data_IF_875945111581
#
_entry.id   IF_875945111581
#
_cell.length_a   1.000
_cell.length_b   1.000
_cell.length_c   1.000
_cell.angle_alpha   90.00
_cell.angle_beta   90.00
_cell.angle_gamma   90.00
#
_symmetry.space_group_name_H-M   'P 1'
#
loop_
_entity.id
_entity.type
_entity.pdbx_description
1 polymer ?
#
# COMPACT_ATOMS: atom_id res chain seq x y z
N UNK A 1 0.33 -21.99 -39.53
CA UNK A 1 0.69 -21.43 -39.06
C UNK A 1 1.19 -21.10 -38.34
N UNK A 2 1.25 -21.38 -38.49
CA UNK A 2 1.05 -20.63 -37.85
C UNK A 2 1.39 -20.18 -37.09
N UNK A 3 1.67 -20.81 -37.49
CA UNK A 3 1.72 -20.21 -36.73
C UNK A 3 1.44 -18.60 -36.49
N UNK A 4 0.92 -18.63 -36.22
CA UNK A 4 -0.18 -17.45 -36.42
C UNK A 4 -0.84 -17.39 -35.01
N UNK A 5 -1.75 -18.38 -34.76
CA UNK A 5 -2.28 -18.31 -33.97
C UNK A 5 -1.26 -18.16 -32.67
N UNK A 6 -0.51 -18.56 -32.84
CA UNK A 6 0.51 -18.78 -31.38
C UNK A 6 0.18 -17.14 -31.04
N UNK A 7 0.51 -16.30 -31.98
CA UNK A 7 0.55 -14.80 -32.31
C UNK A 7 -0.69 -14.20 -31.52
N UNK A 8 -1.74 -14.94 -31.95
CA UNK A 8 -2.88 -14.57 -31.41
C UNK A 8 -3.67 -14.82 -30.17
N UNK A 9 -2.85 -15.43 -29.22
CA UNK A 9 -3.21 -15.95 -28.06
C UNK A 9 -2.55 -15.20 -27.30
N UNK A 10 -1.62 -15.21 -27.89
CA UNK A 10 0.06 -14.57 -27.01
C UNK A 10 -0.43 -13.11 -27.09
N UNK A 11 -1.49 -12.42 -27.85
CA UNK A 11 -1.89 -11.38 -27.77
C UNK A 11 -2.63 -10.84 -26.37
N UNK A 12 -3.15 -11.84 -26.12
CA UNK A 12 -4.20 -11.45 -24.86
C UNK A 12 -3.48 -11.16 -23.90
N UNK A 13 -2.25 -11.62 -23.91
CA UNK A 13 -1.35 -12.12 -22.89
C UNK A 13 -0.34 -10.75 -23.30
N UNK A 14 0.35 -10.60 -24.23
CA UNK A 14 1.74 -10.11 -24.46
C UNK A 14 1.40 -8.25 -24.50
N UNK A 15 0.03 -8.33 -24.64
CA UNK A 15 -0.48 -6.80 -24.62
C UNK A 15 0.17 -6.12 -23.89
N UNK A 16 -0.57 -6.47 -22.56
CA UNK A 16 -0.67 -5.97 -21.62
C UNK A 16 0.95 -5.70 -20.53
N UNK A 17 1.78 -6.71 -21.22
CA UNK A 17 3.51 -6.65 -20.88
C UNK A 17 4.07 -5.44 -21.16
N UNK A 18 3.94 -5.58 -22.78
CA UNK A 18 4.97 -4.39 -23.28
C UNK A 18 3.87 -3.72 -22.90
N UNK A 19 2.60 -2.92 -22.74
CA UNK A 19 2.32 -1.70 -22.21
C UNK A 19 2.72 -1.21 -21.20
N UNK A 20 2.87 -2.33 -20.34
CA UNK A 20 3.26 -2.09 -18.63
C UNK A 20 5.13 -1.55 -19.07
N UNK A 21 6.20 -2.10 -19.70
CA UNK A 21 7.29 -2.00 -20.11
C UNK A 21 7.61 -1.07 -20.58
N UNK A 22 7.00 -0.78 -21.52
CA UNK A 22 6.48 0.73 -22.78
C UNK A 22 6.89 1.90 -21.32
N UNK A 23 5.47 1.66 -20.87
CA UNK A 23 5.17 3.10 -19.61
C UNK A 23 6.70 3.08 -18.69
N UNK A 24 7.28 2.18 -18.60
CA UNK A 24 8.73 2.23 -17.23
C UNK A 24 9.31 2.67 -18.47
N UNK A 25 9.38 2.05 -19.29
CA UNK A 25 11.07 2.98 -20.10
C UNK A 25 10.31 4.44 -20.32
N UNK A 26 9.46 4.87 -20.81
CA UNK A 26 9.05 6.13 -20.99
C UNK A 26 9.04 6.79 -19.64
N UNK A 27 8.68 6.38 -18.69
CA UNK A 27 9.55 7.37 -17.72
C UNK A 27 11.09 7.61 -17.32
N UNK A 28 11.47 6.35 -17.53
CA UNK A 28 13.25 6.74 -17.27
C UNK A 28 13.90 7.60 -18.69
N UNK A 29 13.18 7.65 -19.58
CA UNK A 29 13.78 8.49 -20.86
C UNK A 29 13.52 9.83 -20.49
N UNK A 30 12.10 10.32 -19.91
CA UNK A 30 12.04 11.45 -19.66
C UNK A 30 12.83 12.22 -18.74
N UNK A 31 14.27 11.48 -17.85
CA UNK A 31 14.66 12.16 -16.56
C UNK A 31 16.14 11.78 -17.41
N UNK A 32 16.57 13.01 -17.86
CA UNK A 32 18.13 12.50 -18.23
C UNK A 32 19.28 12.64 -17.10
N UNK A 33 18.85 13.75 -15.65
CA UNK A 33 19.65 14.35 -14.91
C UNK A 33 20.20 13.20 -13.89
N UNK A 34 21.23 13.19 -13.60
CA UNK A 34 21.98 12.05 -12.48
C UNK A 34 20.79 12.35 -11.05
N UNK A 35 20.71 13.33 -10.94
CA UNK A 35 20.02 13.32 -9.54
C UNK A 35 18.60 13.63 -9.67
N UNK A 36 18.02 13.83 -11.00
CA UNK A 36 16.61 13.25 -11.05
C UNK A 36 16.58 11.86 -11.11
N UNK A 37 17.52 11.02 -11.69
CA UNK A 37 17.22 9.46 -11.71
C UNK A 37 17.39 9.22 -10.38
N UNK A 38 18.47 9.56 -9.84
CA UNK A 38 18.32 9.04 -8.05
C UNK A 38 16.94 9.54 -7.11
N UNK A 39 16.43 10.58 -7.23
CA UNK A 39 15.40 10.74 -6.85
C UNK A 39 13.91 10.04 -7.53
N UNK A 40 13.98 9.58 -8.67
CA UNK A 40 12.90 8.54 -8.67
C UNK A 40 13.15 7.25 -8.26
N UNK A 41 14.56 6.70 -8.15
CA UNK A 41 14.46 5.40 -7.65
C UNK A 41 14.13 5.94 -6.51
N UNK A 42 14.91 6.58 -5.46
CA UNK A 42 14.65 6.75 -4.30
C UNK A 42 12.97 6.94 -4.00
N UNK A 43 12.15 7.94 -4.89
CA UNK A 43 10.64 8.09 -4.65
C UNK A 43 10.03 6.57 -4.74
N UNK A 44 10.31 5.62 -5.66
CA UNK A 44 9.87 4.81 -5.82
C UNK A 44 10.20 3.79 -4.70
N UNK A 45 11.19 3.67 -4.31
CA UNK A 45 11.58 2.93 -2.92
C UNK A 45 10.35 3.68 -1.76
N UNK A 46 10.34 5.05 -1.54
CA UNK A 46 9.47 5.09 -0.42
C UNK A 46 8.23 4.78 -0.97
N UNK A 47 7.64 4.93 -1.90
CA UNK A 47 6.32 5.05 -2.52
C UNK A 47 6.30 3.40 -2.21
N UNK A 48 6.78 2.59 -2.45
CA UNK A 48 6.13 0.93 -2.33
C UNK A 48 6.34 0.65 -0.43
N UNK A 49 6.99 1.41 0.33
CA UNK A 49 7.36 1.16 1.24
C UNK A 49 5.40 1.74 1.99
N UNK A 50 5.56 3.20 1.93
CA UNK A 50 4.72 3.68 2.43
C UNK A 50 3.33 2.72 2.16
N UNK A 51 3.48 2.33 0.53
CA UNK A 51 1.87 1.78 0.15
C UNK A 51 1.87 0.25 1.09
N UNK A 52 2.65 -0.25 1.10
CA UNK A 52 2.82 -1.23 2.14
C UNK A 52 2.58 -1.11 3.32
N UNK A 53 3.00 -0.62 4.06
CA UNK A 53 2.61 0.26 5.43
C UNK A 53 1.51 0.38 5.18
N UNK A 54 0.52 1.18 4.46
CA UNK A 54 -0.32 2.16 4.49
C UNK A 54 -1.60 0.52 4.79
N UNK A 55 -1.32 -0.36 3.67
CA UNK A 55 -2.74 -0.95 3.26
C UNK A 55 -2.46 -1.81 4.32
N UNK A 56 -1.01 -2.81 5.16
CA UNK A 56 -1.31 -3.77 6.13
C UNK A 56 -1.93 -2.68 7.44
N UNK A 57 -1.82 -1.84 7.44
CA UNK A 57 -2.36 -0.92 8.50
C UNK A 57 -4.03 -1.06 8.85
N UNK A 58 -4.52 -0.69 7.82
CA UNK A 58 -5.87 -0.32 6.89
C UNK A 58 -6.51 -2.11 6.96
N UNK A 59 -5.85 -3.06 7.09
CA UNK A 59 -6.27 -4.46 7.02
C UNK A 59 -6.55 -4.66 8.53
N UNK A 60 -5.14 -4.65 8.96
CA UNK A 60 -5.40 -4.77 10.58
C UNK A 60 -6.40 -3.59 11.17
N UNK A 61 -6.93 -2.56 10.67
CA UNK A 61 -8.04 -1.78 11.34
C UNK A 61 -9.36 -2.40 11.11
N UNK A 62 -9.37 -3.01 9.34
CA UNK A 62 -10.57 -3.56 9.35
C UNK A 62 -10.59 -4.94 9.70
N UNK A 63 -9.82 -5.82 10.01
CA UNK A 63 -10.10 -6.60 11.13
C UNK A 63 -10.24 -6.68 12.34
N UNK A 64 -9.80 -5.75 13.30
CA UNK A 64 -10.31 -5.29 14.20
C UNK A 64 -11.65 -4.66 14.46
N UNK A 65 -12.57 -4.29 13.33
CA UNK A 65 -13.58 -3.88 13.40
C UNK A 65 -14.48 -4.98 13.61
N UNK A 66 -13.66 -6.43 12.75
CA UNK A 66 -14.83 -7.20 12.65
C UNK A 66 -14.85 -8.31 13.96
N UNK A 67 -13.81 -7.87 14.56
CA UNK A 67 -13.92 -8.95 16.18
C UNK A 67 -15.23 -8.35 16.97
N UNK A 68 -16.23 -9.59 16.95
CA UNK A 68 -16.71 -9.72 18.41
C UNK A 68 -16.01 -10.05 19.67
N UNK A 69 -15.35 -10.67 19.94
CA UNK A 69 -14.77 -10.96 20.91
C UNK A 69 -13.57 -9.96 21.53
N UNK A 70 -14.24 -9.23 22.91
CA UNK A 70 -13.90 -8.40 23.97
C UNK A 70 -12.04 -8.89 24.24
N UNK A 71 -12.01 -9.47 24.64
CA UNK A 71 -10.39 -10.49 25.11
C UNK A 71 -9.81 -10.30 23.80
N UNK A 72 -10.12 -10.74 22.68
CA UNK A 72 -9.31 -10.58 21.15
C UNK A 72 -9.03 -8.74 21.15
N UNK A 73 -10.19 -8.29 21.54
CA UNK A 73 -10.06 -6.92 20.72
C UNK A 73 -8.90 -6.38 21.47
N UNK A 74 -8.71 -6.84 23.06
CA UNK A 74 -7.90 -5.81 24.40
C UNK A 74 -6.57 -6.28 23.53
N UNK A 75 -6.29 -7.41 23.38
CA UNK A 75 -4.63 -8.20 23.26
C UNK A 75 -4.75 -7.48 21.68
N UNK A 76 -5.34 -7.31 21.01
CA UNK A 76 -4.80 -6.64 19.39
C UNK A 76 -5.12 -5.27 19.62
N UNK A 77 -5.61 -4.19 20.29
CA UNK A 77 -5.85 -3.06 20.71
C UNK A 77 -4.29 -2.17 20.21
N UNK A 78 -3.41 -2.57 21.18
CA UNK A 78 -2.03 -1.74 21.53
C UNK A 78 -1.42 -2.23 20.21
N UNK A 79 -1.55 -3.46 19.52
CA UNK A 79 -0.53 -3.84 18.23
C UNK A 79 -1.31 -2.85 17.34
N UNK A 80 -2.37 -2.69 16.79
CA UNK A 80 -2.66 -1.62 15.82
C UNK A 80 -3.04 -0.16 15.71
N UNK A 81 -2.97 0.14 17.49
CA UNK A 81 -2.48 1.51 17.55
C UNK A 81 -0.85 1.71 17.26
N UNK A 82 -0.25 1.11 17.70
CA UNK A 82 1.50 0.98 17.89
C UNK A 82 1.97 1.13 15.93
N UNK A 83 0.59 0.55 15.12
CA UNK A 83 0.96 0.43 13.76
C UNK A 83 0.41 2.27 13.09
N UNK A 84 -0.69 2.16 13.53
CA UNK A 84 -1.03 3.90 13.13
C UNK A 84 -0.12 4.63 13.76
N UNK A 85 -0.01 4.77 14.80
CA UNK A 85 1.35 5.48 15.42
C UNK A 85 2.70 5.81 14.53
N UNK A 86 2.84 4.38 14.03
CA UNK A 86 3.95 4.60 13.27
C UNK A 86 4.07 5.28 11.77
N UNK A 87 2.56 4.51 11.20
CA UNK A 87 2.58 5.51 10.16
C UNK A 87 2.24 7.20 10.23
N UNK A 88 1.66 7.62 11.63
CA UNK A 88 1.68 9.16 11.75
C UNK A 88 3.39 9.80 12.07
N UNK A 89 4.19 8.74 12.51
CA UNK A 89 5.48 9.28 12.74
C UNK A 89 6.26 9.53 11.37
N UNK A 90 5.96 8.52 10.74
CA UNK A 90 6.55 8.71 9.06
C UNK A 90 5.75 9.61 8.42
N UNK A 91 5.14 10.43 8.69
CA UNK A 91 3.89 11.22 7.95
C UNK A 91 3.49 10.52 6.77
N UNK A 92 2.97 9.57 6.98
CA UNK A 92 2.22 8.75 5.94
C UNK A 92 0.67 9.16 5.81
N UNK A 93 0.10 9.27 7.12
CA UNK A 93 -0.98 9.93 7.52
C UNK A 93 -0.94 10.57 8.61
N UNK A 94 -1.99 11.66 8.53
CA UNK A 94 -1.90 13.03 9.64
C UNK A 94 -2.27 12.20 10.97
N UNK A 95 -1.23 13.18 12.24
CA UNK A 95 -1.18 13.23 13.16
C UNK A 95 -3.07 12.64 13.60
N UNK A 96 -4.02 14.04 13.38
CA UNK A 96 -5.21 13.38 13.33
C UNK A 96 -5.95 12.40 12.99
N UNK A 97 -5.26 12.24 11.62
CA UNK A 97 -6.09 10.92 11.59
C UNK A 97 -5.80 9.93 11.81
N UNK A 98 -4.33 9.37 12.87
CA UNK A 98 -4.34 8.51 13.31
C UNK A 98 -5.04 8.26 14.86
N UNK A 99 -5.48 9.96 15.23
CA UNK A 99 -6.17 9.98 16.59
C UNK A 99 -7.19 9.47 16.50
N UNK A 100 -8.38 10.46 15.57
CA UNK A 100 -9.97 9.84 15.00
C UNK A 100 -9.46 8.02 14.82
N UNK A 101 -9.01 7.51 14.52
CA UNK A 101 -8.64 6.22 14.49
C UNK A 101 -8.87 5.25 15.68
N UNK A 102 -8.13 5.98 16.39
CA UNK A 102 -7.31 5.43 18.04
C UNK A 102 -8.81 5.85 18.53
N UNK A 103 -9.17 6.66 18.38
CA UNK A 103 -10.66 7.15 19.92
C UNK A 103 -11.64 6.22 19.10
N UNK A 104 -12.37 6.26 17.80
CA UNK A 104 -13.22 5.18 16.95
C UNK A 104 -12.35 3.54 17.43
N UNK A 105 -11.78 3.04 17.01
CA UNK A 105 -11.18 1.61 18.34
C UNK A 105 -11.40 1.67 19.37
N UNK A 106 -11.20 2.75 20.37
CA UNK A 106 -11.41 2.34 22.13
C UNK A 106 -12.54 2.74 21.80
N UNK A 107 -13.56 3.38 21.33
CA UNK A 107 -14.79 2.62 21.47
C UNK A 107 -15.38 1.81 21.40
N UNK A 108 -14.62 1.16 20.18
CA UNK A 108 -14.95 -0.36 19.76
C UNK A 108 -15.31 -0.77 20.37
N UNK A 109 -14.17 -1.03 21.18
CA UNK A 109 -13.89 -2.00 22.77
C UNK A 109 -14.59 -1.67 23.61
N UNK A 110 -15.03 -0.50 23.94
CA UNK A 110 -15.50 -0.59 25.12
C UNK A 110 -17.02 -0.79 24.53
N UNK A 111 -17.71 -1.34 23.24
CA UNK A 111 -18.82 -1.69 23.33
C UNK A 111 -19.21 -2.79 23.30
N UNK A 112 -17.78 -3.80 22.92
CA UNK A 112 -17.96 -5.27 23.17
C UNK A 112 -17.57 -5.63 24.54
#
# INVERSE_FOLDING_TARGET
VYRLGRMVFIHVRGVRFPYGLQFFKQKSIMANHKSALKRIRSNEAKRLRNRYQHKTTRNAVKRFRELTDKKEAETLFPTVVSMLDKLAKKNVIHANKAANLKSSLAKHVATL
#
